data_IF_577207614271
#
_entry.id   IF_577207614271
#
_cell.length_a   1.000
_cell.length_b   1.000
_cell.length_c   1.000
_cell.angle_alpha   90.00
_cell.angle_beta   90.00
_cell.angle_gamma   90.00
#
_symmetry.space_group_name_H-M   'P 1'
#
loop_
_entity.id
_entity.type
_entity.pdbx_description
1 polymer ?
#
# COMPACT_ATOMS: atom_id res chain seq x y z
N UNK A 1 22.06 89.12 -5.43
CA UNK A 1 23.21 88.88 -6.28
C UNK A 1 23.36 87.21 -6.35
N UNK A 2 23.50 86.63 -7.62
CA UNK A 2 24.19 85.49 -8.29
C UNK A 2 24.02 84.49 -6.63
N UNK A 3 24.04 83.15 -6.49
CA UNK A 3 24.70 82.16 -6.93
C UNK A 3 24.01 80.83 -6.79
N UNK A 4 24.46 79.83 -7.80
CA UNK A 4 24.59 78.18 -8.04
C UNK A 4 23.54 77.20 -7.32
N UNK A 5 23.03 76.13 -8.10
CA UNK A 5 22.59 75.22 -8.39
C UNK A 5 23.60 73.84 -7.71
N UNK A 6 23.11 72.54 -7.93
CA UNK A 6 22.09 71.72 -7.71
C UNK A 6 22.12 70.90 -6.58
N UNK A 7 21.53 69.84 -6.09
CA UNK A 7 21.57 68.46 -5.96
C UNK A 7 20.37 67.72 -6.17
N UNK A 8 20.56 66.28 -7.08
CA UNK A 8 19.61 65.36 -7.14
C UNK A 8 19.31 64.90 -5.61
N UNK A 9 17.87 64.31 -5.15
CA UNK A 9 18.00 63.07 -4.62
C UNK A 9 16.16 62.79 -4.92
N UNK A 10 16.41 61.81 -5.68
CA UNK A 10 15.01 61.27 -5.89
C UNK A 10 14.83 60.02 -4.42
N UNK A 11 13.96 60.09 -4.00
CA UNK A 11 13.49 58.89 -2.82
C UNK A 11 12.06 58.37 -3.27
N UNK A 12 12.40 57.33 -4.48
CA UNK A 12 11.09 56.29 -4.19
C UNK A 12 10.37 55.85 -3.18
N UNK A 13 8.89 55.68 -3.78
CA UNK A 13 8.25 54.89 -2.96
C UNK A 13 8.39 53.29 -2.87
N UNK A 14 8.68 53.06 -1.44
CA UNK A 14 8.99 51.56 -1.69
C UNK A 14 7.66 50.80 -1.15
N UNK A 15 7.15 50.88 -2.02
CA UNK A 15 5.44 49.31 -1.60
C UNK A 15 6.29 47.95 -1.14
N UNK A 16 6.55 47.64 0.41
CA UNK A 16 6.90 46.46 0.30
C UNK A 16 5.66 45.21 -0.51
N UNK A 17 5.61 45.03 -1.51
CA UNK A 17 5.46 44.08 -1.84
C UNK A 17 5.44 42.69 -1.23
N UNK A 18 4.87 41.84 -0.17
CA UNK A 18 5.18 40.88 0.59
C UNK A 18 4.91 40.37 -0.83
N UNK A 19 5.95 38.89 -1.31
CA UNK A 19 6.20 38.33 -1.76
C UNK A 19 5.26 36.92 -1.25
N UNK A 20 4.11 36.48 -1.77
CA UNK A 20 3.84 35.45 -1.45
C UNK A 20 4.89 34.19 -1.22
N UNK A 21 5.22 33.50 -0.42
CA UNK A 21 6.33 32.05 -0.46
C UNK A 21 5.23 30.80 -1.42
N UNK A 22 5.88 30.99 -2.73
CA UNK A 22 5.44 29.72 -3.28
C UNK A 22 5.25 28.53 -2.08
N UNK A 23 4.30 28.39 -2.01
CA UNK A 23 4.68 26.72 -0.89
C UNK A 23 5.17 26.11 -2.33
N UNK A 24 6.44 25.15 -2.23
CA UNK A 24 6.95 24.49 -3.06
C UNK A 24 5.50 23.12 -2.74
N UNK A 25 4.28 23.07 -3.73
CA UNK A 25 3.46 21.73 -3.71
C UNK A 25 4.13 20.59 -4.46
N UNK A 26 5.34 19.81 -4.08
CA UNK A 26 5.78 18.78 -4.44
C UNK A 26 5.05 18.09 -4.88
N UNK A 27 4.63 18.30 -6.18
CA UNK A 27 3.76 17.42 -7.08
C UNK A 27 4.49 16.18 -7.27
N UNK A 28 3.74 15.32 -7.27
CA UNK A 28 4.31 13.84 -7.35
C UNK A 28 4.52 13.11 -8.90
N UNK A 29 5.71 13.37 -8.74
CA UNK A 29 5.99 13.51 -10.35
C UNK A 29 5.90 11.92 -11.08
N UNK A 30 4.99 11.68 -11.65
CA UNK A 30 4.61 10.43 -12.31
C UNK A 30 5.80 9.64 -13.26
N UNK A 31 6.68 8.63 -12.64
CA UNK A 31 7.92 8.17 -13.54
C UNK A 31 7.14 7.16 -14.77
N UNK A 32 6.37 6.97 -14.88
CA UNK A 32 5.62 6.02 -15.81
C UNK A 32 4.21 6.31 -16.02
N UNK A 33 3.89 6.12 -17.25
CA UNK A 33 2.19 5.87 -17.21
C UNK A 33 1.85 4.48 -17.93
N UNK A 34 0.94 3.64 -17.31
CA UNK A 34 -0.01 2.35 -17.41
C UNK A 34 -1.54 2.16 -17.62
N UNK A 35 -1.55 1.55 -18.94
CA UNK A 35 -3.21 1.56 -19.15
C UNK A 35 -3.52 0.16 -18.68
N UNK A 36 -4.03 0.11 -17.77
CA UNK A 36 -5.07 -0.91 -17.35
C UNK A 36 -5.55 -1.94 -18.41
N UNK A 37 -4.94 -2.91 -17.82
CA UNK A 37 -5.54 -4.33 -18.96
C UNK A 37 -6.57 -5.16 -18.32
N UNK A 38 -7.24 -5.67 -19.24
CA UNK A 38 -8.54 -7.16 -17.99
C UNK A 38 -7.40 -7.60 -17.20
N UNK A 39 -7.78 -8.12 -16.19
CA UNK A 39 -7.07 -8.99 -15.09
C UNK A 39 -6.05 -8.41 -14.45
N UNK A 40 -5.63 -7.20 -14.70
CA UNK A 40 -4.95 -6.37 -13.79
C UNK A 40 -5.11 -6.04 -12.75
N UNK A 41 -4.26 -5.73 -11.51
CA UNK A 41 -4.68 -5.16 -10.22
C UNK A 41 -3.43 -3.95 -9.72
N UNK A 42 -3.94 -3.29 -8.94
CA UNK A 42 -2.66 -2.24 -8.62
C UNK A 42 -1.44 -2.78 -8.15
N UNK A 43 -1.88 -3.53 -7.54
CA UNK A 43 -1.02 -4.57 -6.74
C UNK A 43 0.07 -5.43 -7.99
N UNK A 44 0.02 -6.32 -8.97
CA UNK A 44 0.03 -6.97 -10.51
C UNK A 44 1.03 -5.83 -10.87
N UNK A 45 0.62 -4.55 -11.00
CA UNK A 45 0.78 -2.89 -11.98
C UNK A 45 1.82 -2.69 -10.78
N UNK A 46 2.04 -2.74 -9.92
CA UNK A 46 3.28 -2.49 -8.27
C UNK A 46 4.20 -3.16 -8.80
N UNK A 47 4.06 -4.16 -8.62
CA UNK A 47 5.05 -5.56 -8.98
C UNK A 47 5.74 -5.24 -10.27
N UNK A 48 4.92 -5.05 -11.45
CA UNK A 48 5.64 -4.89 -12.39
C UNK A 48 6.57 -3.87 -12.64
N UNK A 49 6.10 -2.23 -11.81
CA UNK A 49 7.16 -1.31 -11.74
C UNK A 49 8.17 -0.83 -10.60
N UNK A 50 8.12 -2.25 -9.50
CA UNK A 50 8.94 -1.53 -8.67
C UNK A 50 8.47 -0.77 -7.24
N UNK A 51 7.56 -0.29 -7.74
CA UNK A 51 6.51 0.46 -6.73
C UNK A 51 5.61 -0.28 -5.69
N UNK A 52 5.44 0.52 -4.72
CA UNK A 52 4.19 0.10 -3.63
C UNK A 52 2.71 0.80 -4.66
N UNK A 53 1.85 -0.42 -4.80
CA UNK A 53 0.79 -0.21 -4.95
C UNK A 53 -0.12 0.46 -4.51
N UNK A 54 0.05 1.13 -3.31
CA UNK A 54 -0.63 1.69 -2.56
C UNK A 54 0.28 3.33 -2.95
N UNK A 55 1.27 3.73 -2.88
CA UNK A 55 1.97 4.83 -3.93
C UNK A 55 1.42 4.90 -5.40
N UNK A 56 0.86 3.78 -6.12
CA UNK A 56 -0.25 3.78 -7.18
C UNK A 56 -1.71 4.72 -6.82
N UNK A 57 -1.89 3.81 -6.07
CA UNK A 57 -3.26 4.27 -5.60
C UNK A 57 -3.66 5.52 -4.84
N UNK A 58 -3.12 5.94 -4.00
CA UNK A 58 -2.82 7.60 -3.96
C UNK A 58 -2.45 8.44 -5.01
N UNK A 59 -1.27 7.90 -5.63
CA UNK A 59 -1.10 8.90 -6.96
C UNK A 59 -2.02 8.96 -7.63
N UNK A 60 -3.40 7.95 -7.65
CA UNK A 60 -4.41 8.04 -9.03
C UNK A 60 -5.34 8.42 -8.36
N UNK A 61 -5.54 8.72 -7.52
CA UNK A 61 -6.91 9.27 -6.31
C UNK A 61 -7.77 7.99 -6.54
N UNK A 62 -7.45 6.95 -6.56
CA UNK A 62 -8.29 5.75 -6.51
C UNK A 62 -9.10 5.56 -5.43
N UNK A 63 -10.34 5.68 -5.20
CA UNK A 63 -11.24 5.22 -4.11
C UNK A 63 -11.55 3.84 -3.84
N UNK A 64 -11.54 3.03 -5.04
CA UNK A 64 -12.11 1.81 -4.91
C UNK A 64 -10.85 0.94 -5.34
N UNK A 65 -10.26 -0.12 -5.31
CA UNK A 65 -9.45 -1.04 -5.52
C UNK A 65 -10.08 -2.09 -6.43
N UNK A 66 -11.03 -1.93 -6.10
CA UNK A 66 -11.71 -3.29 -6.60
C UNK A 66 -12.79 -2.74 -8.25
N UNK A 67 -12.51 -1.41 -8.39
CA UNK A 67 -13.11 -1.25 -9.82
C UNK A 67 -11.90 -0.23 -10.29
N UNK A 68 -10.94 -1.43 -10.73
CA UNK A 68 -9.82 -0.43 -11.38
C UNK A 68 -10.49 -0.49 -13.07
N UNK A 69 -10.69 0.35 -13.83
CA UNK A 69 -11.53 0.31 -15.04
C UNK A 69 -10.31 -0.21 -15.73
N UNK A 70 -10.38 -1.29 -16.68
CA UNK A 70 -9.61 -1.67 -17.79
C UNK A 70 -9.95 -0.18 -18.84
N UNK A 71 -8.53 0.14 -19.31
CA UNK A 71 -8.21 0.90 -20.09
C UNK A 71 -8.13 2.28 -19.55
N UNK A 72 -7.95 2.38 -18.16
CA UNK A 72 -7.74 3.77 -17.43
C UNK A 72 -6.07 3.96 -17.48
N UNK A 73 -5.72 4.86 -17.12
CA UNK A 73 -4.21 5.30 -17.41
C UNK A 73 -3.90 5.71 -15.94
N UNK A 74 -2.84 4.84 -15.12
CA UNK A 74 -2.40 5.38 -14.01
C UNK A 74 -0.84 6.09 -14.03
N UNK A 75 -0.99 6.93 -13.56
CA UNK A 75 0.43 7.65 -12.79
C UNK A 75 1.40 6.56 -11.92
N UNK A 76 2.19 5.69 -12.53
CA UNK A 76 2.87 5.05 -11.90
C UNK A 76 4.74 6.38 -11.27
N UNK A 77 4.22 6.42 -10.04
CA UNK A 77 5.35 7.25 -9.13
C UNK A 77 6.74 7.35 -9.81
N UNK A 78 7.72 7.60 -8.77
CA UNK A 78 9.09 7.23 -8.90
C UNK A 78 9.12 6.23 -8.02
N UNK A 79 9.90 5.25 -7.98
CA UNK A 79 9.98 3.93 -6.68
C UNK A 79 10.99 4.90 -6.25
N UNK A 80 9.90 5.47 -5.15
CA UNK A 80 10.56 5.95 -4.20
C UNK A 80 11.17 4.61 -3.31
N UNK A 81 12.57 4.69 -3.41
CA UNK A 81 13.57 3.90 -2.39
C UNK A 81 13.01 4.28 -0.68
N UNK A 82 12.03 3.61 -0.81
CA UNK A 82 11.62 3.99 0.96
C UNK A 82 13.46 3.15 1.59
N UNK A 83 13.73 3.95 2.37
CA UNK A 83 14.87 4.30 3.14
C UNK A 83 13.76 4.45 4.55
N UNK A 84 14.59 3.42 4.89
CA UNK A 84 13.60 2.35 6.26
C UNK A 84 13.43 3.66 7.55
N UNK A 85 12.59 4.53 7.22
CA UNK A 85 12.08 5.73 8.36
C UNK A 85 12.48 4.61 9.63
N UNK A 86 13.44 5.43 10.40
CA UNK A 86 13.56 4.79 11.89
C UNK A 86 12.76 5.38 12.22
N UNK A 87 12.48 4.63 13.78
CA UNK A 87 12.32 5.00 15.23
C UNK A 87 11.83 3.62 15.59
N UNK A 88 11.92 2.37 16.57
CA UNK A 88 12.74 2.41 17.86
C UNK A 88 14.03 1.24 17.96
N UNK A 89 14.56 1.39 17.86
CA UNK A 89 15.69 0.30 18.08
C UNK A 89 15.43 -0.53 19.07
N UNK A 90 15.65 -1.77 19.36
CA UNK A 90 16.39 -2.71 19.91
C UNK A 90 17.50 -3.33 18.58
N UNK A 91 18.91 -3.12 18.70
CA UNK A 91 19.74 -3.51 17.60
C UNK A 91 19.50 -5.30 17.42
N UNK A 92 19.26 -5.46 16.27
CA UNK A 92 19.53 -6.75 15.46
C UNK A 92 20.71 -6.54 14.25
N UNK A 93 21.83 -7.04 15.00
CA UNK A 93 22.78 -7.38 13.44
C UNK A 93 22.12 -7.81 12.33
N UNK A 94 22.58 -7.25 11.24
CA UNK A 94 22.06 -7.24 10.13
C UNK A 94 23.07 -8.86 9.33
N UNK A 95 22.33 -9.94 9.50
CA UNK A 95 22.76 -11.09 9.06
C UNK A 95 21.89 -11.38 7.83
N UNK A 96 22.92 -10.65 6.34
CA UNK A 96 21.97 -11.21 5.09
C UNK A 96 22.79 -12.51 5.21
N UNK A 97 21.89 -13.58 5.37
CA UNK A 97 21.87 -15.08 5.27
C UNK A 97 20.73 -15.44 4.09
N UNK A 98 20.95 -15.84 3.68
CA UNK A 98 20.43 -17.33 2.74
C UNK A 98 18.91 -17.03 2.57
N UNK A 99 18.73 -17.31 0.68
CA UNK A 99 17.24 -17.11 0.25
C UNK A 99 16.53 -18.37 1.11
N UNK A 100 16.00 -18.76 2.07
CA UNK A 100 15.27 -20.20 2.84
C UNK A 100 14.56 -20.86 1.31
N UNK A 101 14.93 -22.03 1.64
CA UNK A 101 13.93 -23.00 1.03
C UNK A 101 12.98 -22.98 1.35
N UNK A 102 12.02 -22.78 0.27
CA UNK A 102 10.87 -21.96 0.03
C UNK A 102 9.34 -23.18 0.80
N UNK A 103 9.25 -23.28 2.39
CA UNK A 103 8.22 -24.16 2.60
C UNK A 103 7.02 -23.11 1.91
N UNK A 104 5.93 -24.06 1.51
CA UNK A 104 4.51 -23.51 0.96
C UNK A 104 3.46 -23.23 2.24
N UNK A 105 3.54 -21.72 2.45
CA UNK A 105 2.51 -21.39 3.29
C UNK A 105 1.72 -21.60 3.35
N UNK A 106 1.15 -22.47 4.80
CA UNK A 106 -0.39 -22.90 5.02
C UNK A 106 -1.42 -21.82 5.39
N UNK A 107 -2.05 -21.98 5.83
CA UNK A 107 -3.39 -21.44 6.31
C UNK A 107 -4.14 -22.23 7.05
N UNK A 108 -5.10 -22.28 7.99
CA UNK A 108 -6.20 -23.08 8.33
C UNK A 108 -6.98 -22.52 8.87
N UNK A 109 -8.14 -22.51 9.21
CA UNK A 109 -9.41 -21.80 9.45
C UNK A 109 -9.67 -22.94 11.03
N UNK A 110 -9.49 -22.10 12.24
CA UNK A 110 -9.42 -22.47 13.41
C UNK A 110 -11.09 -21.62 14.16
N UNK A 111 -11.41 -20.86 13.69
CA UNK A 111 -12.48 -20.32 14.39
C UNK A 111 -13.34 -19.13 13.55
N UNK A 112 -15.16 -19.33 13.42
CA UNK A 112 -15.69 -18.26 12.93
C UNK A 112 -16.25 -17.78 13.77
N UNK A 113 -16.62 -16.13 13.68
CA UNK A 113 -17.66 -15.66 14.72
C UNK A 113 -18.51 -15.17 13.08
N UNK A 114 -19.64 -15.97 13.11
CA UNK A 114 -20.76 -15.67 12.20
C UNK A 114 -21.07 -14.02 11.92
N UNK A 115 -21.08 -13.46 11.00
CA UNK A 115 -21.08 -11.75 10.71
C UNK A 115 -19.84 -10.90 10.73
N UNK A 116 -19.26 -11.72 11.87
CA UNK A 116 -18.36 -11.02 12.48
C UNK A 116 -16.98 -10.89 12.12
N UNK A 117 -16.08 -12.35 12.58
CA UNK A 117 -14.90 -12.69 12.83
C UNK A 117 -14.39 -13.92 11.76
N UNK A 118 -13.46 -14.06 11.63
CA UNK A 118 -12.56 -15.59 11.38
C UNK A 118 -10.84 -15.41 11.91
N UNK A 119 -10.69 -16.61 13.08
CA UNK A 119 -9.45 -16.66 13.22
C UNK A 119 -8.74 -17.92 12.13
N UNK A 120 -7.60 -17.87 12.11
CA UNK A 120 -6.62 -18.14 11.08
C UNK A 120 -5.44 -19.30 12.20
N UNK A 121 -4.70 -20.11 11.65
CA UNK A 121 -3.48 -20.44 12.12
C UNK A 121 -2.37 -20.40 10.79
N UNK A 122 -1.60 -19.97 10.62
CA UNK A 122 -0.32 -19.41 9.84
C UNK A 122 0.35 -20.60 9.89
N UNK A 123 1.12 -21.22 9.29
CA UNK A 123 2.54 -22.18 9.29
C UNK A 123 3.71 -22.10 8.24
N UNK A 124 4.43 -22.38 8.01
CA UNK A 124 5.76 -22.46 7.04
C UNK A 124 5.52 -21.00 6.04
N UNK A 125 5.16 -20.02 6.53
CA UNK A 125 4.92 -18.47 5.98
C UNK A 125 6.68 -17.79 6.15
N UNK A 126 7.27 -17.18 5.58
CA UNK A 126 8.39 -16.65 5.61
C UNK A 126 8.32 -15.80 6.80
N UNK A 127 9.52 -15.82 7.55
CA UNK A 127 9.74 -14.95 8.62
C UNK A 127 10.19 -13.81 8.42
N UNK A 128 9.24 -12.39 9.01
CA UNK A 128 9.51 -11.43 9.36
C UNK A 128 9.24 -10.98 7.98
N UNK A 129 7.92 -10.94 7.03
CA UNK A 129 7.56 -10.79 6.32
C UNK A 129 6.28 -9.92 6.32
N UNK A 130 5.48 -9.02 5.26
CA UNK A 130 4.35 -8.71 5.25
C UNK A 130 3.73 -9.25 4.28
N UNK A 131 2.20 -9.79 4.81
CA UNK A 131 1.03 -10.46 4.10
C UNK A 131 -0.09 -9.57 4.28
N UNK A 132 -0.57 -9.27 2.81
CA UNK A 132 -1.71 -8.78 2.87
C UNK A 132 -3.05 -9.67 2.99
N UNK A 133 -4.15 -9.56 4.20
CA UNK A 133 -5.08 -10.46 4.56
C UNK A 133 -6.32 -9.82 3.61
N UNK A 134 -6.77 -10.86 2.57
CA UNK A 134 -7.83 -10.28 1.44
C UNK A 134 -9.29 -11.51 1.73
N UNK A 135 -10.55 -11.05 1.97
CA UNK A 135 -11.91 -11.46 1.96
C UNK A 135 -12.19 -11.47 0.96
N UNK A 136 -12.92 -12.27 0.38
CA UNK A 136 -13.50 -12.33 -0.73
C UNK A 136 -14.79 -13.32 -1.09
N UNK A 137 -16.10 -13.39 -2.05
CA UNK A 137 -16.48 -14.63 -2.40
C UNK A 137 -15.77 -16.00 -2.04
N UNK A 138 -16.66 -16.95 -2.33
CA UNK A 138 -16.11 -17.94 -2.87
C UNK A 138 -15.96 -18.50 -3.81
N UNK A 139 -15.04 -19.34 -4.14
CA UNK A 139 -14.46 -19.75 -5.65
C UNK A 139 -13.47 -19.06 -5.88
N UNK A 140 -12.98 -17.10 -5.60
CA UNK A 140 -12.06 -16.70 -5.81
C UNK A 140 -10.38 -16.79 -5.60
N UNK A 141 -11.40 -17.87 -4.51
CA UNK A 141 -9.69 -18.48 -3.41
C UNK A 141 -8.98 -16.84 -3.11
N UNK A 142 -9.44 -16.27 -2.33
CA UNK A 142 -9.49 -14.42 -2.21
C UNK A 142 -9.09 -14.05 -3.34
N UNK A 143 -8.65 -14.08 -4.13
CA UNK A 143 -7.64 -13.19 -5.07
C UNK A 143 -9.22 -12.21 -5.69
N UNK A 144 -8.31 -10.81 -6.10
CA UNK A 144 -8.95 -10.01 -5.87
C UNK A 144 -10.32 -9.44 -4.79
N UNK A 145 -10.14 -9.96 -3.78
CA UNK A 145 -10.76 -10.34 -2.27
C UNK A 145 -10.84 -8.21 -1.76
N UNK A 146 -11.53 -8.40 -0.80
CA UNK A 146 -11.78 -7.04 0.19
C UNK A 146 -10.22 -6.76 1.17
N UNK A 147 -9.90 -6.38 0.97
CA UNK A 147 -8.69 -5.75 2.10
C UNK A 147 -9.18 -5.57 3.16
N UNK A 148 -8.39 -6.47 3.77
CA UNK A 148 -8.99 -6.80 5.52
C UNK A 148 -7.51 -5.92 6.13
N UNK A 149 -6.32 -6.10 6.31
CA UNK A 149 -5.35 -5.89 6.81
C UNK A 149 -3.98 -6.30 6.20
N UNK A 150 -2.89 -5.55 6.80
CA UNK A 150 -1.75 -6.06 6.69
C UNK A 150 -0.82 -6.89 8.02
N UNK A 151 -0.32 -8.31 7.75
CA UNK A 151 -0.01 -8.84 8.88
C UNK A 151 1.73 -9.18 8.78
N UNK A 152 2.37 -8.81 9.49
CA UNK A 152 3.95 -9.46 9.86
C UNK A 152 3.65 -10.91 10.35
N UNK A 153 4.41 -11.68 9.40
CA UNK A 153 4.90 -13.15 10.12
C UNK A 153 5.85 -13.39 11.06
N UNK A 154 6.55 -12.39 11.83
CA UNK A 154 7.24 -12.85 12.50
C UNK A 154 8.12 -13.95 12.45
N UNK A 155 7.75 -14.90 13.24
CA UNK A 155 8.84 -16.52 13.31
C UNK A 155 8.15 -16.91 11.82
N UNK A 156 7.54 -16.76 11.06
CA UNK A 156 6.64 -17.28 10.04
C UNK A 156 6.02 -18.73 10.38
N UNK A 157 5.10 -18.37 11.96
CA UNK A 157 3.97 -19.17 12.16
C UNK A 157 2.94 -18.34 13.02
N UNK A 158 1.88 -17.98 13.02
CA UNK A 158 0.96 -17.55 14.02
C UNK A 158 -0.38 -17.74 13.81
N UNK A 159 -1.10 -17.34 14.71
CA UNK A 159 -2.44 -17.40 15.13
C UNK A 159 -3.16 -15.96 15.19
N UNK A 160 -4.23 -15.34 13.96
CA UNK A 160 -5.06 -14.22 14.11
C UNK A 160 -5.94 -14.64 13.67
N UNK A 161 -7.10 -13.38 14.77
CA UNK A 161 -8.49 -13.18 13.81
C UNK A 161 -8.40 -11.93 12.94
N UNK A 162 -9.32 -11.99 12.15
CA UNK A 162 -9.67 -10.75 11.21
C UNK A 162 -11.12 -10.61 10.98
N UNK A 163 -11.63 -9.34 11.46
CA UNK A 163 -12.95 -9.28 10.83
C UNK A 163 -13.65 -8.83 9.61
N UNK A 164 -14.64 -9.71 9.38
CA UNK A 164 -15.39 -9.57 7.87
C UNK A 164 -15.45 -8.54 7.55
N UNK A 165 -14.90 -7.79 6.20
CA UNK A 165 -15.47 -6.79 5.67
C UNK A 165 -17.82 -6.73 5.40
N UNK A 166 -17.76 -5.27 5.79
CA UNK A 166 -19.37 -5.49 5.85
C UNK A 166 -20.04 -6.20 3.99
N UNK A 167 -19.61 -6.11 3.28
CA UNK A 167 -19.91 -6.81 1.95
C UNK A 167 -20.04 -8.14 2.29
N UNK A 168 -19.64 -9.01 2.91
CA UNK A 168 -19.31 -10.31 3.30
C UNK A 168 -20.01 -10.66 4.59
N UNK A 169 -20.83 -9.99 5.67
CA UNK A 169 -21.54 -10.69 6.76
C UNK A 169 -22.55 -11.29 6.70
N UNK A 170 -22.97 -10.92 5.42
CA UNK A 170 -24.17 -12.09 4.86
C UNK A 170 -23.89 -12.77 3.97
N UNK A 171 -22.65 -13.10 3.79
CA UNK A 171 -22.57 -14.20 2.83
C UNK A 171 -22.25 -15.38 3.92
N UNK A 172 -22.63 -16.58 2.80
CA UNK A 172 -22.78 -17.72 3.51
C UNK A 172 -21.42 -18.68 3.48
N UNK A 173 -20.41 -18.15 2.93
CA UNK A 173 -19.30 -18.70 2.99
C UNK A 173 -18.27 -17.69 2.00
N UNK A 174 -16.81 -17.85 2.84
CA UNK A 174 -15.85 -16.69 1.93
C UNK A 174 -14.45 -17.19 2.10
N UNK A 175 -14.05 -17.00 1.13
CA UNK A 175 -12.92 -17.02 0.98
C UNK A 175 -11.80 -16.29 1.91
N UNK A 176 -10.59 -16.34 1.95
CA UNK A 176 -9.40 -15.73 2.94
C UNK A 176 -8.39 -16.02 2.35
N UNK A 177 -7.65 -14.71 1.84
CA UNK A 177 -6.30 -15.02 1.44
C UNK A 177 -5.11 -14.23 2.00
N UNK A 178 -3.88 -14.78 2.48
CA UNK A 178 -2.63 -14.10 2.85
C UNK A 178 -1.69 -13.75 1.42
N UNK A 179 -1.42 -13.17 1.39
CA UNK A 179 -0.66 -12.65 0.34
C UNK A 179 0.47 -11.52 0.35
N UNK A 180 1.70 -12.06 -0.19
CA UNK A 180 2.66 -11.53 0.16
C UNK A 180 3.43 -11.47 -1.08
N UNK A 181 5.41 -10.96 -1.12
CA UNK A 181 6.16 -10.47 -1.95
C UNK A 181 6.57 -11.98 -2.47
N UNK A 182 7.14 -11.81 -3.81
CA UNK A 182 7.60 -13.13 -4.39
C UNK A 182 6.52 -13.78 -4.61
N UNK A 183 5.61 -13.59 -4.99
CA UNK A 183 4.21 -14.92 -5.34
C UNK A 183 4.16 -15.68 -3.83
N UNK A 184 4.59 -15.53 -3.00
CA UNK A 184 4.08 -15.93 -1.65
C UNK A 184 2.20 -16.07 -1.48
N UNK A 185 1.67 -16.78 -1.43
CA UNK A 185 0.15 -16.95 -0.85
C UNK A 185 -0.20 -17.99 -0.28
N UNK A 186 -0.83 -18.19 0.72
CA UNK A 186 -1.57 -18.80 0.88
C UNK A 186 -3.40 -18.64 1.09
N UNK A 187 -4.13 -19.37 0.94
CA UNK A 187 -5.40 -18.96 0.61
C UNK A 187 -6.61 -20.54 1.75
N UNK A 188 -7.55 -20.14 1.75
CA UNK A 188 -8.42 -21.21 2.72
C UNK A 188 -10.41 -20.64 2.72
N UNK A 189 -10.83 -21.11 2.93
CA UNK A 189 -12.64 -20.73 3.14
C UNK A 189 -13.20 -21.19 4.40
N UNK A 190 -14.07 -20.39 4.45
CA UNK A 190 -14.81 -21.16 5.48
C UNK A 190 -16.57 -20.47 5.51
N UNK A 191 -17.32 -21.27 6.19
CA UNK A 191 -18.90 -21.27 6.27
C UNK A 191 -18.69 -20.26 7.43
N UNK A 192 -19.79 -18.97 6.66
CA UNK A 192 -19.96 -18.31 7.84
C UNK A 192 -21.92 -18.03 8.46
N UNK A 193 -21.21 -18.99 9.71
CA UNK A 193 -22.31 -19.71 10.23
C UNK A 193 -22.14 -20.25 11.54
#
# INVERSE_FOLDING_TARGET
MKQFVPFFLALSLLAMLTVPAFAEETQQTCSAEYTVQRGDTLYSIGVKYGVDWRNIFYANGITNVLKLPVGKVLCIPAATATAPVATSTPTATTTVTATPSAKIPIITITGVAPGESVTINATNFPPNRDFNVLMGPIGTRGESGTFVTTVNTGTGAFTATYTLPDSLKSAKQVAIRLEGEFGYHSYNWFYNK
#
